data_IF_253130657417
#
_entry.id   IF_253130657417
#
_cell.length_a   1.000
_cell.length_b   1.000
_cell.length_c   1.000
_cell.angle_alpha   90.00
_cell.angle_beta   90.00
_cell.angle_gamma   90.00
#
_symmetry.space_group_name_H-M   'P 1'
#
loop_
_entity.id
_entity.type
_entity.pdbx_description
1 polymer ?
#
# COMPACT_ATOMS: atom_id res chain seq x y z
N UNK A 1 15.10 12.59 24.81
CA UNK A 1 14.48 11.54 25.11
C UNK A 1 13.40 11.20 26.34
N UNK A 2 11.87 10.63 25.87
CA UNK A 2 11.38 10.62 27.07
C UNK A 2 11.68 9.60 27.64
N UNK A 3 11.41 9.68 28.77
CA UNK A 3 11.95 8.42 30.21
C UNK A 3 10.97 7.26 30.09
N UNK A 4 11.51 5.60 30.15
CA UNK A 4 10.73 4.69 30.21
C UNK A 4 9.52 4.85 30.51
N UNK A 5 9.34 5.75 31.53
CA UNK A 5 8.28 5.75 32.42
C UNK A 5 7.41 5.72 31.40
N UNK A 6 7.99 7.34 30.76
CA UNK A 6 7.04 8.27 30.19
C UNK A 6 6.27 7.47 28.98
N UNK A 7 7.27 6.27 28.40
CA UNK A 7 6.72 5.82 27.47
C UNK A 7 5.52 4.79 27.96
N UNK A 8 6.36 3.84 28.79
CA UNK A 8 5.11 2.85 29.65
C UNK A 8 3.38 4.07 29.62
N UNK A 9 3.87 5.09 30.57
CA UNK A 9 2.56 5.64 30.77
C UNK A 9 1.46 6.25 29.39
N UNK A 10 2.28 6.43 28.63
CA UNK A 10 1.99 6.80 27.38
C UNK A 10 0.88 6.20 26.78
N UNK A 11 1.84 4.86 25.90
CA UNK A 11 1.17 3.40 25.75
C UNK A 11 0.29 3.18 26.58
N UNK A 12 0.19 3.37 27.83
CA UNK A 12 -0.98 2.76 28.85
C UNK A 12 -1.95 3.20 28.36
N UNK A 13 -1.88 5.24 28.75
CA UNK A 13 -2.83 5.80 28.21
C UNK A 13 -3.42 5.85 26.78
N UNK A 14 -2.92 5.31 26.02
CA UNK A 14 -3.49 4.76 24.26
C UNK A 14 -4.08 3.79 24.04
N UNK A 15 -5.86 3.49 24.11
CA UNK A 15 -6.01 2.76 23.45
C UNK A 15 -5.96 2.03 22.44
N UNK A 16 -4.49 2.35 21.72
CA UNK A 16 -4.15 1.97 20.22
C UNK A 16 -4.07 0.48 20.66
N UNK A 17 -4.43 -0.53 19.27
CA UNK A 17 -4.01 -1.34 19.52
C UNK A 17 -4.46 -2.39 20.28
N UNK A 18 -4.93 -1.89 21.10
CA UNK A 18 -5.57 -2.59 22.10
C UNK A 18 -6.94 -3.69 21.57
N UNK A 19 -7.07 -4.99 22.25
CA UNK A 19 -7.70 -5.55 21.43
C UNK A 19 -9.26 -5.68 21.77
N UNK A 20 -9.67 -4.50 21.10
CA UNK A 20 -10.90 -3.93 21.16
C UNK A 20 -11.62 -4.45 20.04
N UNK A 21 -13.04 -4.40 19.50
CA UNK A 21 -13.74 -4.15 18.25
C UNK A 21 -13.93 -2.71 17.81
N UNK A 22 -13.56 -2.74 16.83
CA UNK A 22 -13.42 -1.45 16.06
C UNK A 22 -13.76 -2.16 14.49
N UNK A 23 -13.91 -0.73 14.05
CA UNK A 23 -13.99 -0.32 12.45
C UNK A 23 -12.21 -0.89 11.72
N UNK A 24 -12.70 -1.50 10.53
CA UNK A 24 -11.22 -1.37 10.16
C UNK A 24 -10.50 -0.42 9.66
N UNK A 25 -11.36 1.02 9.71
CA UNK A 25 -10.55 2.13 9.06
C UNK A 25 -9.95 2.78 10.85
N UNK A 26 -10.31 2.59 11.69
CA UNK A 26 -10.04 2.60 13.21
C UNK A 26 -8.71 1.89 13.28
N UNK A 27 -8.97 0.52 12.94
CA UNK A 27 -7.76 -0.20 13.27
C UNK A 27 -6.51 0.09 12.56
N UNK A 28 -6.92 0.13 11.41
CA UNK A 28 -5.38 1.07 10.42
C UNK A 28 -5.14 2.45 10.78
N UNK A 29 -5.86 3.20 11.41
CA UNK A 29 -5.18 4.59 12.12
C UNK A 29 -4.69 4.22 13.31
N UNK A 30 -4.90 3.25 13.90
CA UNK A 30 -4.09 2.91 15.00
C UNK A 30 -3.09 2.24 15.01
N UNK A 31 -2.90 1.38 13.71
CA UNK A 31 -1.27 0.79 13.14
C UNK A 31 -0.53 2.55 13.20
N UNK A 32 -0.71 3.46 12.12
CA UNK A 32 -0.53 4.32 12.10
C UNK A 32 -0.05 5.60 13.26
N UNK A 33 -0.77 5.27 14.05
CA UNK A 33 -0.81 6.29 15.54
C UNK A 33 0.61 5.72 16.19
N UNK A 34 0.45 4.15 16.63
CA UNK A 34 1.58 3.06 17.02
C UNK A 34 2.72 3.35 16.29
N UNK A 35 2.86 3.13 15.23
CA UNK A 35 4.21 3.72 14.75
C UNK A 35 4.51 5.46 14.94
N UNK A 36 3.95 6.06 14.82
CA UNK A 36 4.35 7.38 15.01
C UNK A 36 4.89 7.46 16.65
N UNK A 37 3.98 7.30 17.41
CA UNK A 37 4.67 7.32 18.90
C UNK A 37 5.72 6.05 19.22
N UNK A 38 6.57 4.82 18.83
CA UNK A 38 7.29 4.60 18.55
C UNK A 38 8.35 5.11 18.47
N UNK A 39 7.81 5.70 17.37
CA UNK A 39 8.99 6.52 16.17
C UNK A 39 9.73 8.18 16.98
N UNK A 40 8.56 8.68 17.71
CA UNK A 40 8.59 9.66 18.72
C UNK A 40 9.74 9.51 19.92
N UNK A 41 9.07 8.23 20.38
CA UNK A 41 10.39 7.87 21.80
C UNK A 41 11.12 7.38 21.27
N UNK A 42 11.46 6.77 20.74
CA UNK A 42 13.20 6.13 20.54
C UNK A 42 13.90 7.48 19.83
N UNK A 43 13.53 8.29 18.85
CA UNK A 43 14.52 8.85 18.50
C UNK A 43 14.47 10.46 19.04
N UNK A 44 13.05 10.64 19.85
CA UNK A 44 13.52 11.73 20.69
C UNK A 44 13.63 13.12 19.78
N UNK A 45 14.57 13.74 20.27
CA UNK A 45 14.82 15.18 19.79
C UNK A 45 15.24 15.03 17.96
N UNK A 46 15.57 13.97 17.01
CA UNK A 46 15.69 13.21 16.24
C UNK A 46 14.66 12.97 15.17
N UNK A 47 12.96 13.21 15.85
CA UNK A 47 12.15 12.83 15.57
C UNK A 47 11.65 13.86 14.45
N UNK A 48 11.17 13.71 13.69
CA UNK A 48 10.69 14.80 12.67
C UNK A 48 8.89 14.03 11.57
N UNK A 49 7.96 14.47 11.61
CA UNK A 49 6.71 14.10 10.89
C UNK A 49 7.49 12.79 9.76
N UNK A 50 6.42 11.65 9.84
CA UNK A 50 6.60 10.80 8.90
C UNK A 50 7.93 10.31 8.56
N UNK A 51 8.87 10.28 9.64
CA UNK A 51 9.67 9.04 10.36
C UNK A 51 9.01 7.92 10.07
N UNK A 52 10.36 7.09 9.27
CA UNK A 52 9.86 5.42 9.45
C UNK A 52 10.46 4.40 10.61
N UNK A 53 10.04 3.67 11.23
CA UNK A 53 9.58 2.48 11.99
C UNK A 53 11.41 2.50 11.88
N UNK A 54 12.03 2.29 10.45
CA UNK A 54 13.40 1.86 10.27
C UNK A 54 14.54 2.81 10.48
N UNK A 55 14.11 3.83 10.30
CA UNK A 55 14.96 5.11 10.82
C UNK A 55 14.62 5.66 12.22
N UNK A 56 13.81 4.67 13.31
CA UNK A 56 14.07 4.88 14.59
C UNK A 56 14.69 3.62 15.24
N UNK A 57 14.52 2.42 14.04
CA UNK A 57 15.38 1.45 14.45
C UNK A 57 17.19 1.58 14.25
N UNK A 58 17.21 2.24 13.51
CA UNK A 58 18.62 2.75 13.00
C UNK A 58 19.37 3.79 13.82
N UNK A 59 18.45 4.42 14.56
CA UNK A 59 18.39 5.22 16.19
C UNK A 59 18.77 4.58 17.25
N UNK A 60 17.98 3.56 17.64
CA UNK A 60 17.82 2.80 18.68
C UNK A 60 20.16 1.68 18.71
N UNK A 61 19.63 1.01 17.28
CA UNK A 61 21.29 0.36 17.11
C UNK A 61 22.56 1.89 16.96
N UNK A 62 22.26 2.61 16.85
CA UNK A 62 23.62 3.76 16.62
C UNK A 62 23.49 4.31 18.26
N UNK A 63 22.46 4.26 18.92
CA UNK A 63 22.96 4.48 20.56
C UNK A 63 23.24 3.56 20.96
N UNK A 64 22.69 2.39 20.43
CA UNK A 64 23.24 0.64 21.44
C UNK A 64 24.75 0.85 21.07
N UNK A 65 25.08 0.91 20.00
CA UNK A 65 26.94 0.87 19.60
C UNK A 65 27.81 2.16 20.33
N UNK A 66 27.30 2.95 20.79
CA UNK A 66 27.70 4.03 20.92
C UNK A 66 27.59 3.97 22.59
N UNK A 67 26.69 3.40 23.20
CA UNK A 67 27.03 2.90 24.68
C UNK A 67 27.63 1.45 24.90
N UNK A 68 28.12 0.57 23.99
CA UNK A 68 28.36 -0.53 24.07
C UNK A 68 27.79 -1.43 24.63
N UNK A 69 26.13 -1.20 24.62
CA UNK A 69 25.07 -2.29 25.07
C UNK A 69 24.70 -3.21 24.35
N UNK A 70 25.54 -3.37 22.96
CA UNK A 70 24.80 -4.02 21.75
C UNK A 70 24.95 -5.61 22.51
N UNK A 71 25.42 -6.19 23.18
CA UNK A 71 25.39 -7.21 23.90
C UNK A 71 24.52 -7.40 25.19
N UNK A 72 23.63 -6.28 26.02
CA UNK A 72 22.79 -6.49 26.79
C UNK A 72 21.70 -6.63 26.46
N UNK A 73 21.30 -7.90 27.15
CA UNK A 73 20.17 -8.81 26.85
C UNK A 73 18.48 -7.94 26.46
N UNK A 74 18.18 -6.75 27.25
CA UNK A 74 16.84 -6.00 27.18
C UNK A 74 17.21 -5.11 25.89
N UNK A 75 18.57 -4.60 25.30
CA UNK A 75 18.96 -3.68 24.29
C UNK A 75 18.92 -4.28 23.15
N UNK A 76 19.36 -6.12 23.23
CA UNK A 76 19.52 -6.73 21.41
C UNK A 76 18.01 -6.90 21.52
N UNK A 77 16.87 -7.55 22.76
CA UNK A 77 15.40 -8.17 22.38
C UNK A 77 14.72 -7.33 22.08
N UNK A 78 14.76 -5.68 22.35
CA UNK A 78 14.03 -4.21 21.89
C UNK A 78 14.72 -4.16 20.27
N UNK A 79 16.21 -4.36 20.12
CA UNK A 79 16.38 -4.12 18.73
C UNK A 79 15.58 -5.30 17.56
N UNK A 80 15.31 -6.67 18.44
CA UNK A 80 14.95 -8.02 17.41
C UNK A 80 13.67 -7.36 17.30
N UNK A 81 12.43 -6.99 18.35
CA UNK A 81 11.52 -6.59 18.42
C UNK A 81 11.71 -5.60 17.07
N UNK A 82 12.22 -4.14 17.41
CA UNK A 82 12.24 -3.40 16.05
C UNK A 82 11.85 -3.91 14.87
N UNK A 83 12.91 -4.70 14.69
CA UNK A 83 13.41 -5.26 13.35
C UNK A 83 12.16 -6.11 12.68
N UNK A 84 11.33 -6.59 13.66
CA UNK A 84 9.86 -7.56 13.39
C UNK A 84 8.99 -6.64 13.24
N UNK A 85 8.64 -5.36 13.96
CA UNK A 85 7.86 -4.47 14.05
C UNK A 85 7.85 -3.66 12.82
N UNK A 86 9.06 -3.34 12.20
CA UNK A 86 9.48 -2.68 10.63
C UNK A 86 8.93 -3.18 9.55
N UNK A 87 9.76 -4.42 9.86
CA UNK A 87 8.80 -5.59 8.84
C UNK A 87 7.90 -5.25 8.38
N UNK A 88 6.40 -5.57 9.67
CA UNK A 88 5.35 -5.71 9.69
C UNK A 88 4.51 -4.03 9.46
N UNK A 89 5.10 -2.94 9.78
CA UNK A 89 4.73 -1.26 9.40
C UNK A 89 5.36 -1.09 7.85
N UNK A 90 6.43 -1.77 7.55
CA UNK A 90 6.18 -1.67 6.35
C UNK A 90 5.60 -1.87 4.64
N UNK A 91 5.23 -3.52 5.39
CA UNK A 91 3.64 -4.00 4.69
C UNK A 91 2.60 -2.88 4.69
N UNK A 92 2.00 -2.90 5.99
CA UNK A 92 0.46 -2.07 6.09
C UNK A 92 0.81 -0.84 5.87
N UNK A 93 2.13 0.36 6.39
CA UNK A 93 2.19 1.59 5.72
C UNK A 93 2.19 1.75 3.87
N UNK A 94 2.93 0.75 3.51
CA UNK A 94 2.55 0.38 2.01
C UNK A 94 1.18 0.47 1.61
N UNK A 95 1.03 -0.33 1.89
CA UNK A 95 -0.69 -0.58 2.07
C UNK A 95 -1.24 0.69 1.61
N UNK A 96 -1.43 1.18 3.04
CA UNK A 96 -2.21 2.30 3.77
C UNK A 96 -2.24 3.65 2.64
N UNK A 97 -0.53 3.68 2.13
CA UNK A 97 -0.40 4.79 1.40
C UNK A 97 -0.44 4.45 -0.35
N UNK A 98 -1.08 3.12 -0.62
CA UNK A 98 -1.23 2.88 -2.04
C UNK A 98 -2.78 2.94 -1.74
N UNK A 99 -3.50 2.31 -0.82
CA UNK A 99 -4.82 3.25 -1.13
C UNK A 99 -4.99 4.90 -0.49
N UNK A 100 -4.64 5.22 -0.12
CA UNK A 100 -4.72 6.69 0.05
C UNK A 100 -4.26 7.64 -1.11
N UNK A 101 -3.24 6.79 -1.99
CA UNK A 101 -3.26 7.32 -3.28
C UNK A 101 -4.03 7.17 -4.18
N UNK A 102 -4.55 5.85 -4.45
CA UNK A 102 -6.57 5.49 -4.72
C UNK A 102 -7.13 6.35 -4.43
N UNK A 103 -7.28 6.84 -3.30
CA UNK A 103 -8.54 7.71 -2.68
C UNK A 103 -8.40 9.34 -3.21
N UNK A 104 -7.41 9.64 -3.55
CA UNK A 104 -7.44 11.12 -4.01
C UNK A 104 -7.67 10.73 -5.57
N UNK A 105 -7.15 9.84 -6.10
CA UNK A 105 -7.60 9.47 -7.49
C UNK A 105 -8.86 9.73 -7.82
N UNK A 106 -9.82 8.91 -6.97
CA UNK A 106 -10.99 8.86 -6.89
C UNK A 106 -12.22 10.30 -6.62
N UNK A 107 -11.14 11.21 -6.00
CA UNK A 107 -11.55 12.59 -5.59
C UNK A 107 -12.26 13.42 -6.80
N UNK A 108 -11.44 13.15 -8.04
CA UNK A 108 -11.38 13.46 -9.33
C UNK A 108 -12.46 12.59 -10.25
N UNK A 109 -13.09 11.82 -9.90
CA UNK A 109 -14.07 10.86 -10.95
C UNK A 109 -15.44 12.00 -10.71
N UNK A 110 -15.85 12.04 -12.03
CA UNK A 110 -16.51 12.83 -12.57
C UNK A 110 -17.69 11.80 -13.00
N UNK A 111 -18.39 11.07 -12.31
CA UNK A 111 -19.45 10.34 -12.96
C UNK A 111 -20.60 10.58 -11.58
N UNK A 112 -21.82 11.24 -12.14
CA UNK A 112 -22.75 11.33 -11.21
C UNK A 112 -23.59 10.23 -10.94
N UNK A 113 -24.21 10.92 -9.50
CA UNK A 113 -25.05 9.58 -9.01
C UNK A 113 -23.82 8.54 -8.06
N UNK A 114 -22.56 8.32 -7.80
CA UNK A 114 -21.66 7.66 -7.66
C UNK A 114 -21.18 7.83 -6.00
N UNK A 115 -20.70 6.75 -5.65
CA UNK A 115 -21.00 6.66 -3.79
C UNK A 115 -19.60 6.00 -3.26
N UNK A 116 -18.73 6.54 -2.53
CA UNK A 116 -17.42 5.31 -2.11
C UNK A 116 -17.62 5.34 -0.99
N UNK A 117 -17.15 4.17 -0.35
CA UNK A 117 -17.43 3.35 0.80
C UNK A 117 -15.63 2.76 0.94
N UNK A 118 -15.36 3.07 2.32
CA UNK A 118 -13.58 3.04 2.26
C UNK A 118 -13.23 1.85 3.77
N UNK A 119 -12.63 0.90 3.42
CA UNK A 119 -12.36 -0.07 4.66
C UNK A 119 -13.32 -0.85 5.42
N UNK A 120 -14.23 -1.47 4.32
CA UNK A 120 -15.30 -1.76 4.72
C UNK A 120 -15.37 -3.32 5.18
N UNK A 121 -15.46 -3.16 6.39
CA UNK A 121 -15.43 -5.21 6.42
C UNK A 121 -16.78 -5.79 6.70
N UNK A 122 -16.84 -6.90 6.07
CA UNK A 122 -18.10 -7.78 5.65
C UNK A 122 -17.59 -9.45 6.00
N UNK A 123 -18.99 -9.66 6.66
CA UNK A 123 -19.01 -10.94 7.20
C UNK A 123 -20.28 -11.56 6.59
N UNK A 124 -20.55 -12.65 6.88
CA UNK A 124 -21.90 -13.61 6.64
C UNK A 124 -21.98 -14.57 7.68
N UNK A 125 -20.79 -14.30 8.76
CA UNK A 125 -20.86 -15.18 9.75
C UNK A 125 -19.89 -16.40 9.66
N UNK A 126 -19.26 -16.73 8.94
CA UNK A 126 -18.34 -17.78 8.12
C UNK A 126 -17.19 -17.82 7.57
N UNK A 127 -17.58 -16.61 6.66
CA UNK A 127 -16.71 -16.08 5.76
C UNK A 127 -16.57 -14.51 5.95
N UNK A 128 -15.40 -13.96 5.66
CA UNK A 128 -15.02 -12.74 6.36
C UNK A 128 -13.78 -12.06 4.78
N UNK A 129 -14.22 -10.79 4.95
CA UNK A 129 -13.73 -10.45 4.14
C UNK A 129 -12.99 -8.67 4.46
N UNK A 130 -12.19 -7.91 4.19
CA UNK A 130 -11.69 -6.56 4.27
C UNK A 130 -12.19 -6.34 2.63
N UNK A 131 -12.45 -5.20 2.54
CA UNK A 131 -12.61 -4.41 0.90
C UNK A 131 -11.90 -2.93 1.12
N UNK A 132 -11.07 -2.95 0.56
CA UNK A 132 -10.27 -1.20 0.59
C UNK A 132 -11.09 -0.02 -0.09
N UNK A 133 -12.10 -0.30 -1.34
CA UNK A 133 -12.59 0.93 -1.40
C UNK A 133 -14.20 0.23 -2.49
N UNK A 134 -15.13 0.56 -2.08
CA UNK A 134 -16.23 0.30 -2.63
C UNK A 134 -16.98 1.34 -3.54
N UNK A 135 -17.05 1.00 -4.62
CA UNK A 135 -17.87 2.40 -5.63
C UNK A 135 -18.94 1.98 -5.74
N UNK A 136 -20.12 2.59 -5.53
CA UNK A 136 -21.85 2.54 -5.95
C UNK A 136 -21.90 3.10 -6.88
N UNK A 137 -22.34 2.85 -8.02
CA UNK A 137 -23.05 3.44 -9.13
C UNK A 137 -24.45 3.03 -9.75
N UNK A 138 -24.42 3.84 -10.49
CA UNK A 138 -25.98 3.63 -11.28
C UNK A 138 -25.70 2.05 -12.21
N UNK A 139 -24.78 1.51 -11.99
CA UNK A 139 -24.59 0.27 -13.15
C UNK A 139 -24.33 -0.89 -12.17
N UNK A 140 -24.09 -0.61 -11.07
CA UNK A 140 -23.79 -1.56 -9.83
C UNK A 140 -22.60 -1.15 -8.49
N UNK A 141 -22.11 -2.28 -7.96
CA UNK A 141 -21.21 -1.89 -6.72
C UNK A 141 -19.91 -2.64 -7.77
N UNK A 142 -18.91 -1.65 -7.61
CA UNK A 142 -17.64 -2.26 -7.93
C UNK A 142 -16.87 -2.44 -6.89
N UNK A 143 -16.21 -3.31 -6.28
CA UNK A 143 -15.28 -3.56 -5.16
C UNK A 143 -13.75 -3.30 -6.00
N UNK A 144 -12.92 -2.14 -5.66
CA UNK A 144 -11.40 -2.19 -5.87
C UNK A 144 -10.85 -2.76 -4.98
N UNK A 145 -9.53 -3.00 -5.21
CA UNK A 145 -8.85 -4.19 -4.73
C UNK A 145 -7.56 -3.38 -4.88
N UNK A 146 -6.61 -2.71 -4.22
CA UNK A 146 -5.51 -1.63 -3.80
C UNK A 146 -4.47 -2.68 -3.91
N UNK A 147 -3.24 -2.60 -5.08
CA UNK A 147 -2.15 -3.11 -4.53
C UNK A 147 -1.21 -2.38 -4.81
N UNK A 148 -0.26 -2.41 -3.83
CA UNK A 148 0.84 -1.65 -4.45
C UNK A 148 2.46 -2.28 -3.98
N UNK A 149 2.85 -2.23 -5.08
CA UNK A 149 4.36 -2.91 -5.24
C UNK A 149 5.46 -2.08 -5.16
N UNK A 150 6.81 -2.46 -4.72
CA UNK A 150 7.89 -1.42 -4.63
C UNK A 150 9.13 -2.31 -5.29
N UNK A 151 8.31 -2.86 -5.93
CA UNK A 151 9.92 -4.03 -6.90
C UNK A 151 9.18 -5.02 -7.83
N UNK A 152 10.03 -4.87 -8.68
CA UNK A 152 9.59 -5.78 -9.89
C UNK A 152 8.57 -6.99 -9.90
N UNK A 153 7.41 -6.85 -10.53
CA UNK A 153 6.22 -8.08 -10.29
C UNK A 153 5.84 -8.40 -11.32
N UNK A 154 5.56 -9.67 -11.67
CA UNK A 154 4.93 -10.14 -12.99
C UNK A 154 3.25 -10.62 -12.33
N UNK A 155 1.90 -10.41 -13.21
CA UNK A 155 0.91 -11.00 -13.10
C UNK A 155 0.86 -12.04 -13.79
N UNK A 156 0.48 -13.51 -13.40
CA UNK A 156 0.47 -14.54 -14.19
C UNK A 156 -0.80 -14.52 -15.00
N UNK A 157 -0.86 -15.38 -16.25
CA UNK A 157 -2.07 -15.98 -16.63
C UNK A 157 -3.03 -16.81 -15.39
N UNK A 158 -2.34 -17.47 -14.57
CA UNK A 158 -3.48 -17.70 -13.36
C UNK A 158 -3.53 -17.12 -12.13
N UNK A 159 -3.35 -15.52 -12.31
CA UNK A 159 -3.43 -14.49 -11.41
C UNK A 159 -2.81 -14.77 -10.09
N UNK A 160 -1.41 -15.27 -10.25
CA UNK A 160 -0.68 -15.39 -9.13
C UNK A 160 0.23 -13.67 -9.59
N UNK A 161 0.78 -13.21 -8.23
CA UNK A 161 1.61 -12.32 -8.00
C UNK A 161 3.02 -12.64 -8.00
N UNK A 162 3.93 -12.42 -9.01
CA UNK A 162 5.24 -13.58 -8.22
C UNK A 162 6.30 -12.39 -8.98
N UNK A 163 7.33 -12.38 -7.80
CA UNK A 163 8.55 -11.15 -7.87
C UNK A 163 9.14 -12.10 -8.77
N UNK A 164 10.42 -11.22 -9.43
CA UNK A 164 11.70 -11.26 -9.90
C UNK A 164 12.42 -12.45 -9.16
N UNK A 165 12.85 -13.83 -9.58
CA UNK A 165 13.07 -14.68 -8.48
C UNK A 165 12.24 -15.77 -8.67
N UNK A 166 11.03 -15.75 -9.16
CA UNK A 166 9.95 -17.10 -8.72
C UNK A 166 9.23 -16.90 -6.99
N UNK A 167 9.63 -16.37 -6.19
CA UNK A 167 8.69 -15.75 -5.24
C UNK A 167 7.28 -15.06 -5.77
N UNK A 168 6.33 -16.10 -4.86
CA UNK A 168 4.69 -15.58 -4.59
C UNK A 168 4.55 -14.40 -3.76
N UNK A 169 4.07 -13.59 -3.93
CA UNK A 169 3.35 -12.38 -3.58
C UNK A 169 2.32 -12.93 -2.45
N UNK A 170 1.84 -13.71 -2.76
CA UNK A 170 0.37 -13.92 -2.19
C UNK A 170 0.47 -15.45 -2.44
N UNK A 171 0.39 -16.05 -1.21
CA UNK A 171 0.04 -18.08 -1.69
C UNK A 171 -1.28 -18.15 -2.23
N UNK A 172 -2.27 -17.24 -1.96
CA UNK A 172 -3.60 -17.70 -2.80
C UNK A 172 -3.82 -16.68 -3.96
N UNK A 173 -4.26 -17.02 -5.39
CA UNK A 173 -3.92 -16.36 -6.72
C UNK A 173 -5.11 -15.27 -6.29
N UNK A 174 -4.67 -14.04 -6.36
CA UNK A 174 -5.37 -12.83 -6.78
C UNK A 174 -6.85 -13.03 -7.31
N UNK A 175 -7.15 -13.54 -8.29
CA UNK A 175 -8.80 -13.99 -8.74
C UNK A 175 -9.46 -14.71 -8.01
N UNK A 176 -8.57 -15.68 -7.40
CA UNK A 176 -9.78 -16.53 -6.37
C UNK A 176 -9.53 -15.68 -4.99
N UNK A 177 -9.00 -14.64 -4.41
CA UNK A 177 -9.20 -13.59 -3.51
C UNK A 177 -10.44 -12.71 -3.97
N UNK A 178 -10.27 -12.21 -4.92
CA UNK A 178 -11.32 -11.52 -5.59
C UNK A 178 -13.10 -12.11 -6.06
N UNK A 179 -12.77 -13.53 -6.67
CA UNK A 179 -14.11 -13.96 -6.79
C UNK A 179 -14.64 -13.85 -5.08
N UNK A 180 -14.15 -15.09 -4.13
CA UNK A 180 -14.53 -14.60 -2.91
C UNK A 180 -15.06 -13.34 -2.28
N UNK A 181 -14.39 -12.56 -2.49
CA UNK A 181 -15.07 -11.29 -1.94
C UNK A 181 -16.13 -10.72 -2.67
N UNK A 182 -16.36 -10.77 -4.09
CA UNK A 182 -17.51 -10.55 -4.73
C UNK A 182 -18.75 -11.43 -4.87
N UNK A 183 -18.41 -12.47 -4.29
CA UNK A 183 -19.51 -13.57 -3.91
C UNK A 183 -19.80 -13.13 -2.08
N UNK A 184 -18.91 -13.13 -1.44
CA UNK A 184 -19.73 -12.47 0.07
C UNK A 184 -20.04 -11.21 -0.18
N UNK A 185 -19.94 -10.03 -0.72
CA UNK A 185 -20.33 -9.14 -0.37
C UNK A 185 -21.73 -9.30 -1.57
N UNK A 186 -21.93 -9.85 -2.48
CA UNK A 186 -23.28 -9.77 -3.05
C UNK A 186 -24.34 -10.48 -1.95
N UNK A 187 -23.42 -11.54 -1.83
CA UNK A 187 -24.62 -12.30 -0.31
C UNK A 187 -24.93 -11.44 1.04
N UNK A 188 -23.54 -10.51 1.48
CA UNK A 188 -23.99 -9.69 2.18
C UNK A 188 -25.15 -8.27 2.01
N UNK A 189 -25.47 -8.10 0.64
CA UNK A 189 -26.36 -6.94 -0.05
C UNK A 189 -27.17 -7.89 -0.54
N UNK A 190 -27.30 -8.93 -0.73
CA UNK A 190 -28.54 -9.84 -0.56
C UNK A 190 -29.66 -9.91 0.64
N UNK A 191 -28.69 -10.27 1.59
CA UNK A 191 -29.51 -10.45 2.88
C UNK A 191 -29.97 -9.19 3.43
N UNK A 192 -29.20 -7.89 2.93
CA UNK A 192 -29.27 -6.71 3.85
C UNK A 192 -30.73 -6.18 3.01
N UNK A 193 -30.56 -6.26 1.63
CA UNK A 193 -31.73 -5.90 1.11
C UNK A 193 -33.61 -6.65 1.03
N UNK A 194 -33.14 -7.55 1.36
CA UNK A 194 -34.22 -8.50 2.06
C UNK A 194 -34.50 -8.26 3.11
N UNK A 195 -33.55 -8.28 3.91
CA UNK A 195 -33.55 -7.76 5.31
C UNK A 195 -34.87 -6.56 6.03
N UNK A 196 -34.56 -5.58 4.61
CA UNK A 196 -35.02 -4.25 4.63
C UNK A 196 -36.16 -4.03 4.23
N UNK A 197 -36.86 -5.31 3.18
CA UNK A 197 -38.00 -5.73 2.79
C UNK A 197 -37.71 -4.99 1.08
N UNK A 198 -36.34 -4.39 0.52
CA UNK A 198 -36.30 -3.63 -0.37
C UNK A 198 -36.31 -4.95 -1.57
N UNK A 199 -36.78 -4.38 -3.25
CA UNK A 199 -36.90 -4.98 -4.08
C UNK A 199 -35.26 -4.44 -4.93
N UNK A 200 -33.96 -4.61 -4.63
CA UNK A 200 -33.19 -4.30 -5.44
C UNK A 200 -32.08 -5.24 -6.44
N UNK A 201 -32.05 -5.28 -7.30
CA UNK A 201 -31.53 -6.12 -8.20
C UNK A 201 -29.73 -6.34 -7.50
N UNK A 202 -28.79 -6.87 -7.12
CA UNK A 202 -27.66 -7.09 -6.62
C UNK A 202 -26.57 -7.25 -7.59
N UNK A 203 -25.53 -6.61 -8.25
CA UNK A 203 -25.04 -7.12 -9.24
C UNK A 203 -23.06 -6.33 -8.63
N UNK A 204 -22.21 -7.45 -8.44
CA UNK A 204 -21.20 -6.79 -7.99
C UNK A 204 -20.23 -7.37 -8.57
N UNK A 205 -19.18 -6.22 -9.25
CA UNK A 205 -18.01 -6.33 -9.79
C UNK A 205 -16.44 -6.55 -9.28
N UNK A 206 -15.68 -6.31 -9.63
CA UNK A 206 -14.18 -6.07 -9.26
C UNK A 206 -12.97 -5.39 -9.78
N UNK A 207 -12.46 -4.65 -9.80
CA UNK A 207 -11.26 -4.40 -10.11
C UNK A 207 -10.00 -4.40 -9.42
N UNK A 208 -9.26 -4.91 -9.81
CA UNK A 208 -7.74 -5.03 -9.40
C UNK A 208 -6.84 -3.25 -9.71
N UNK A 209 -6.90 -2.60 -8.74
CA UNK A 209 -6.17 -1.44 -8.88
C UNK A 209 -4.52 -1.18 -8.49
N UNK A 210 -3.88 -1.36 -9.51
CA UNK A 210 -2.16 -0.88 -9.16
C UNK A 210 -2.02 0.43 -8.94
N UNK A 211 -1.84 0.49 -7.79
CA UNK A 211 -1.22 2.31 -7.36
C UNK A 211 -0.06 2.66 -8.25
N UNK A 212 0.60 1.70 -8.73
CA UNK A 212 1.95 2.55 -9.13
C UNK A 212 1.56 2.78 -10.53
N UNK A 213 2.51 4.12 -11.04
CA UNK A 213 2.15 3.98 -12.69
C UNK A 213 2.43 3.21 -13.71
N UNK A 214 1.40 2.99 -14.20
CA UNK A 214 1.96 1.93 -15.63
C UNK A 214 3.19 1.57 -16.11
N UNK A 215 2.98 0.29 -16.43
CA UNK A 215 5.00 -0.06 -17.01
C UNK A 215 5.79 -0.31 -15.61
N UNK A 216 5.46 0.43 -14.47
CA UNK A 216 6.47 0.86 -13.01
C UNK A 216 6.50 -0.32 -12.33
N UNK A 217 7.27 -1.22 -12.38
CA UNK A 217 7.37 -2.35 -10.96
C UNK A 217 6.56 -3.55 -11.53
N UNK A 218 5.48 -3.16 -12.81
CA UNK A 218 4.25 -4.10 -13.04
C UNK A 218 4.45 -4.57 -13.93
N UNK A 219 4.52 -6.44 -14.37
CA UNK A 219 4.50 -6.67 -15.81
C UNK A 219 2.88 -7.39 -15.70
N UNK A 220 1.86 -7.80 -16.74
CA UNK A 220 0.80 -8.29 -16.67
C UNK A 220 1.03 -9.32 -17.70
N UNK A 221 0.86 -10.18 -18.35
CA UNK A 221 0.64 -11.36 -18.71
C UNK A 221 -0.04 -10.98 -19.77
N UNK A 222 -0.14 -11.20 -21.37
CA UNK A 222 -0.92 -10.77 -22.05
C UNK A 222 -1.92 -11.94 -21.89
N UNK A 223 -1.88 -13.12 -21.67
CA UNK A 223 -2.97 -13.94 -21.12
C UNK A 223 -3.90 -13.84 -20.50
N UNK A 224 -3.64 -12.77 -19.55
CA UNK A 224 -4.48 -12.59 -18.39
C UNK A 224 -5.65 -11.98 -18.41
N UNK A 225 -7.24 -13.02 -18.05
CA UNK A 225 -8.20 -12.45 -18.42
C UNK A 225 -9.08 -12.67 -17.60
N UNK A 226 -8.38 -13.29 -16.25
CA UNK A 226 -9.25 -13.58 -14.90
C UNK A 226 -10.01 -12.58 -14.20
N UNK A 227 -9.44 -11.74 -14.08
CA UNK A 227 -9.57 -10.29 -13.10
C UNK A 227 -9.67 -9.02 -14.33
N UNK A 228 -10.42 -8.02 -14.01
CA UNK A 228 -10.37 -6.82 -14.36
C UNK A 228 -9.56 -6.31 -13.72
N UNK A 229 -8.23 -5.43 -14.50
CA UNK A 229 -7.64 -4.37 -13.79
C UNK A 229 -7.16 -3.24 -13.99
N UNK A 230 -6.45 -2.52 -13.47
CA UNK A 230 -5.87 -1.11 -14.47
C UNK A 230 -4.88 -0.40 -13.45
N UNK A 231 -4.13 0.50 -13.70
CA UNK A 231 -3.26 1.10 -13.31
C UNK A 231 -4.10 2.19 -13.00
N UNK A 232 -3.68 3.14 -11.51
CA UNK A 232 -4.32 4.12 -10.89
C UNK A 232 -4.66 5.28 -11.94
N UNK A 233 -3.48 5.93 -12.82
CA UNK A 233 -3.68 6.62 -13.90
C UNK A 233 -4.68 6.46 -14.90
N UNK A 234 -5.41 5.26 -14.67
CA UNK A 234 -6.32 4.88 -15.63
C UNK A 234 -8.24 4.79 -14.87
N UNK A 235 -7.98 4.81 -14.01
CA UNK A 235 -9.01 4.29 -12.89
C UNK A 235 -10.12 5.07 -13.38
N UNK A 236 -10.19 6.13 -13.01
CA UNK A 236 -11.23 7.54 -13.31
C UNK A 236 -12.12 7.02 -14.45
N UNK A 237 -11.12 6.90 -15.69
CA UNK A 237 -11.72 6.67 -16.66
C UNK A 237 -12.24 5.41 -17.01
N UNK A 238 -11.82 4.09 -16.22
CA UNK A 238 -12.58 2.75 -15.99
C UNK A 238 -13.84 2.77 -15.51
N UNK A 239 -13.80 3.89 -14.46
CA UNK A 239 -15.29 3.78 -13.50
C UNK A 239 -15.99 4.31 -14.46
N UNK A 240 -16.24 5.63 -14.97
CA UNK A 240 -16.83 6.40 -16.14
C UNK A 240 -17.08 5.79 -17.42
N UNK A 241 -16.21 4.73 -17.75
CA UNK A 241 -16.39 4.16 -18.70
C UNK A 241 -17.21 2.36 -18.43
N UNK A 242 -18.06 2.80 -17.09
CA UNK A 242 -17.93 1.12 -16.70
C UNK A 242 -19.54 1.09 -16.83
N UNK A 243 -20.20 -0.18 -17.37
CA UNK A 243 -21.39 -0.53 -17.56
C UNK A 243 -21.70 -2.01 -17.06
N UNK A 244 -22.34 -1.85 -15.84
CA UNK A 244 -22.54 -3.12 -15.40
C UNK A 244 -24.18 -4.41 -16.22
N UNK A 245 -24.59 -5.17 -15.47
CA UNK A 245 -25.34 -5.34 -15.82
C UNK A 245 -27.10 -5.25 -14.95
N UNK A 246 -27.11 -4.18 -14.62
CA UNK A 246 -28.26 -3.34 -13.66
C UNK A 246 -28.49 -1.93 -14.05
N UNK A 247 -29.38 -1.13 -13.53
CA UNK A 247 -29.96 0.05 -13.55
C UNK A 247 -30.31 0.43 -12.17
N UNK A 248 -29.77 1.11 -11.28
CA UNK A 248 -30.25 1.66 -10.47
C UNK A 248 -31.06 2.88 -10.15
N UNK A 249 -32.14 2.75 -10.09
CA UNK A 249 -32.68 4.57 -9.93
C UNK A 249 -32.38 5.14 -8.28
N UNK A 250 -32.20 6.10 -8.46
CA UNK A 250 -31.40 7.67 -7.71
C UNK A 250 -32.16 6.83 -5.73
N UNK A 251 -33.67 6.54 -5.96
CA UNK A 251 -33.49 6.17 -4.48
C UNK A 251 -33.52 4.78 -4.58
N UNK A 252 -33.09 3.78 -5.00
CA UNK A 252 -31.84 2.41 -4.95
C UNK A 252 -30.58 2.40 -4.73
N UNK A 253 -30.40 3.89 -5.24
CA UNK A 253 -28.66 4.02 -4.94
C UNK A 253 -28.60 4.81 -3.13
N UNK A 254 -29.94 5.57 -2.85
CA UNK A 254 -29.78 5.84 -1.94
C UNK A 254 -30.05 4.64 -0.95
N UNK A 255 -30.80 3.86 -0.96
CA UNK A 255 -31.01 2.80 0.02
C UNK A 255 -29.88 2.18 -0.33
N UNK A 256 -29.17 1.61 -1.38
CA UNK A 256 -28.05 0.84 -1.27
C UNK A 256 -26.50 1.70 -0.31
N UNK A 257 -26.56 3.01 -0.38
CA UNK A 257 -25.72 3.98 -0.11
C UNK A 257 -25.71 3.74 1.75
N UNK A 258 -26.97 4.17 2.43
CA UNK A 258 -27.75 3.81 3.77
C UNK A 258 -26.86 2.09 3.72
N UNK A 259 -27.23 1.22 3.14
CA UNK A 259 -26.59 0.03 3.84
C UNK A 259 -25.18 -0.26 3.98
N UNK A 260 -24.41 0.59 2.71
CA UNK A 260 -23.25 0.34 2.99
C UNK A 260 -22.80 1.04 3.60
N UNK A 261 -22.82 2.15 4.56
CA UNK A 261 -22.75 3.48 5.78
C UNK A 261 -22.91 2.61 7.12
N UNK A 262 -24.23 1.79 6.86
CA UNK A 262 -24.32 0.69 8.02
C UNK A 262 -23.05 -0.76 8.06
N UNK A 263 -22.34 -0.97 6.58
CA UNK A 263 -21.23 -1.96 7.06
C UNK A 263 -19.42 -0.78 6.79
N UNK A 264 -19.75 -0.21 6.87
CA UNK A 264 -18.68 0.73 7.32
C UNK A 264 -18.61 0.80 8.93
N UNK A 265 -19.31 1.03 9.18
CA UNK A 265 -19.57 1.18 11.06
C UNK A 265 -19.29 -0.44 11.50
N UNK A 266 -19.22 -1.82 10.84
CA UNK A 266 -18.85 -2.71 11.38
C UNK A 266 -17.89 -3.21 12.09
N UNK A 267 -17.92 -3.58 13.23
CA UNK A 267 -16.71 -3.48 13.82
C UNK A 267 -16.30 -5.51 14.32
N UNK A 268 -15.22 -5.40 14.17
CA UNK A 268 -14.47 -6.87 14.46
C UNK A 268 -13.61 -6.55 15.55
N UNK A 269 -12.83 -7.58 15.97
CA UNK A 269 -11.43 -7.74 16.88
C UNK A 269 -10.64 -8.11 15.84
N UNK A 270 -9.79 -7.38 15.05
CA UNK A 270 -8.64 -7.62 14.18
C UNK A 270 -7.21 -8.29 15.11
N UNK A 271 -7.03 -9.17 14.47
CA UNK A 271 -5.47 -9.73 14.72
C UNK A 271 -4.77 -9.44 14.61
N UNK A 272 -3.71 -9.58 14.74
CA UNK A 272 -2.02 -9.36 14.45
C UNK A 272 -1.24 -10.40 14.79
N UNK A 273 -0.24 -10.27 13.84
CA UNK A 273 0.91 -11.48 14.11
C UNK A 273 1.95 -11.00 15.23
N UNK A 274 1.65 -9.57 15.97
CA UNK A 274 2.69 -9.36 16.46
C UNK A 274 2.06 -9.06 17.83
N UNK A 275 2.31 -10.21 19.14
CA UNK A 275 2.07 -9.14 20.47
C UNK A 275 2.26 -7.60 20.54
N UNK A 276 1.32 -7.24 21.09
CA UNK A 276 1.24 -5.50 21.21
C UNK A 276 2.06 -5.27 22.68
N UNK A 277 1.62 -6.12 22.96
CA UNK A 277 2.08 -6.05 24.73
C UNK A 277 3.32 -6.43 24.85
N UNK A 278 4.08 -7.73 24.53
CA UNK A 278 5.35 -7.76 24.31
C UNK A 278 5.94 -7.09 23.54
N UNK A 279 5.77 -6.77 22.31
CA UNK A 279 6.49 -5.43 22.06
C UNK A 279 6.54 -3.94 22.50
N UNK A 280 5.56 -3.87 23.55
CA UNK A 280 5.55 -2.47 24.39
C UNK A 280 6.28 -2.92 25.34
N UNK A 281 6.33 -4.28 26.01
CA UNK A 281 7.47 -4.34 27.42
C UNK A 281 8.95 -4.07 26.72
N UNK A 282 9.41 -5.08 25.84
CA UNK A 282 11.21 -5.20 24.93
C UNK A 282 11.30 -3.83 24.83
N UNK A 283 10.43 -3.62 24.43
CA UNK A 283 11.00 -1.58 24.17
C UNK A 283 11.08 -0.30 25.21
N UNK A 284 10.34 -0.86 26.35
CA UNK A 284 10.31 -0.18 27.53
C UNK A 284 11.47 -0.82 27.94
N UNK A 285 11.47 -1.88 28.46
CA UNK A 285 12.96 -2.46 29.27
C UNK A 285 14.32 -2.03 28.12
N UNK A 286 13.90 -1.84 26.76
CA UNK A 286 15.44 -1.64 25.94
C UNK A 286 15.82 -0.20 26.48
N UNK A 287 14.36 0.96 26.16
CA UNK A 287 14.97 1.99 26.75
C UNK A 287 15.47 2.64 27.92
N UNK A 288 15.00 1.96 29.11
CA UNK A 288 14.89 1.58 30.11
C UNK A 288 17.22 1.38 30.55
N UNK A 289 17.39 -0.04 29.69
CA UNK A 289 18.95 -0.01 30.01
C UNK A 289 19.53 1.05 28.69
N UNK A 290 19.33 1.37 27.97
CA UNK A 290 19.68 2.86 27.10
C UNK A 290 19.78 3.76 27.86
N UNK A 291 18.94 4.36 28.81
CA UNK A 291 19.32 5.37 29.23
C UNK A 291 19.90 5.65 30.57
N UNK A 292 19.96 4.41 31.77
CA UNK A 292 20.71 3.63 33.06
C UNK A 292 22.26 3.94 32.48
N UNK A 293 22.84 3.48 31.13
CA UNK A 293 24.47 3.94 30.97
C UNK A 293 24.77 4.86 30.85
N UNK A 294 25.51 4.91 31.57
CA UNK A 294 26.70 6.09 31.78
C UNK A 294 27.05 6.70 30.80
N UNK A 295 26.51 8.13 30.12
CA UNK A 295 27.45 8.79 28.87
C UNK A 295 29.04 8.57 29.29
N UNK A 296 29.30 8.02 28.33
CA UNK A 296 30.91 8.53 27.77
C UNK A 296 30.97 9.43 27.59
N UNK A 297 32.25 10.09 28.36
CA UNK A 297 32.46 11.33 28.48
C UNK A 297 32.95 11.66 26.57
N UNK A 298 32.33 12.24 25.95
CA UNK A 298 32.97 12.38 23.98
C UNK A 298 34.19 12.65 24.05
N UNK A 299 34.91 11.91 23.81
CA UNK A 299 36.15 11.76 23.32
C UNK A 299 36.03 12.27 21.88
N UNK A 300 36.64 13.70 21.61
CA UNK A 300 36.97 14.18 20.35
C UNK A 300 36.52 14.37 19.45
N UNK A 301 36.44 15.16 18.41
CA UNK A 301 36.31 15.75 17.50
C UNK A 301 35.99 15.24 16.16
N UNK A 302 36.77 14.23 16.47
CA UNK A 302 37.27 13.22 14.90
C UNK A 302 36.08 12.35 14.52
N UNK A 303 35.62 12.01 15.55
CA UNK A 303 34.07 10.92 15.28
C UNK A 303 33.09 11.51 14.81
N UNK A 304 32.95 12.94 15.38
CA UNK A 304 31.78 13.66 14.53
C UNK A 304 32.18 13.78 13.29
N UNK A 305 33.13 14.14 12.56
CA UNK A 305 33.89 14.27 11.44
C UNK A 305 33.23 13.16 10.75
N UNK A 306 33.60 11.94 10.97
CA UNK A 306 33.93 11.02 10.84
C UNK A 306 32.30 10.17 10.45
N UNK A 307 31.45 10.56 11.35
CA UNK A 307 29.84 10.31 11.37
C UNK A 307 29.03 11.59 10.27
N UNK A 308 29.42 12.47 10.49
CA UNK A 308 28.85 13.88 9.27
C UNK A 308 29.75 13.02 8.21
N UNK A 309 30.76 12.50 7.89
CA UNK A 309 31.26 12.45 6.14
C UNK A 309 30.67 10.54 5.79
N UNK A 310 30.36 10.14 6.65
CA UNK A 310 29.40 8.13 6.66
C UNK A 310 27.85 9.10 6.17
N UNK A 311 27.37 10.02 6.51
CA UNK A 311 26.16 10.15 5.98
C UNK A 311 25.97 11.16 4.80
N UNK A 312 26.93 12.09 4.64
CA UNK A 312 27.14 13.22 3.71
C UNK A 312 27.00 11.77 2.49
N UNK A 313 28.60 10.90 2.86
CA UNK A 313 28.81 10.00 1.55
C UNK A 313 27.49 9.04 1.63
N UNK A 314 26.84 8.42 2.28
CA UNK A 314 25.49 7.90 2.15
C UNK A 314 24.35 8.80 1.31
N UNK A 315 24.26 10.09 1.86
CA UNK A 315 23.45 10.86 0.59
C UNK A 315 23.82 11.46 -0.71
N UNK A 316 25.02 11.32 -0.51
CA UNK A 316 26.11 10.89 -2.49
C UNK A 316 25.44 9.91 -3.08
N UNK A 317 25.90 9.22 -2.02
CA UNK A 317 25.52 7.43 -3.00
C UNK A 317 23.97 7.56 -3.48
N UNK A 318 23.07 7.77 -2.31
CA UNK A 318 21.76 7.69 -2.89
C UNK A 318 21.70 8.62 -4.16
N UNK A 319 21.77 10.02 -3.58
CA UNK A 319 21.61 11.00 -4.68
C UNK A 319 22.66 10.59 -5.90
N UNK A 320 23.43 9.60 -6.34
CA UNK A 320 23.87 8.99 -7.64
C UNK A 320 23.34 7.77 -8.18
N UNK A 321 22.63 6.70 -7.30
CA UNK A 321 22.27 6.01 -7.53
C UNK A 321 20.69 6.63 -8.12
N UNK A 322 19.96 7.74 -7.52
CA UNK A 322 19.33 8.43 -8.55
C UNK A 322 19.18 8.88 -9.75
N UNK A 323 20.57 9.72 -9.36
CA UNK A 323 20.88 10.26 -10.98
C UNK A 323 21.51 9.09 -11.80
N UNK A 324 21.75 8.21 -11.30
CA UNK A 324 22.50 7.10 -12.09
C UNK A 324 20.98 6.06 -12.56
N UNK A 325 19.66 6.16 -11.74
CA UNK A 325 18.09 5.31 -12.51
C UNK A 325 17.82 6.85 -13.18
N UNK A 326 17.90 7.83 -13.33
CA UNK A 326 17.24 8.82 -13.76
C UNK A 326 18.06 8.99 -15.82
N UNK A 327 19.22 9.00 -14.96
CA UNK A 327 20.34 8.44 -16.61
C UNK A 327 19.90 7.67 -17.32
N UNK A 328 19.92 6.27 -16.82
CA UNK A 328 19.02 4.86 -17.44
C UNK A 328 17.79 5.00 -17.73
N UNK A 329 17.28 5.86 -17.15
CA UNK A 329 15.85 6.31 -17.89
C UNK A 329 15.89 7.47 -18.87
N UNK A 330 16.70 8.05 -19.25
CA UNK A 330 16.78 9.18 -20.07
C UNK A 330 17.37 8.48 -21.33
N UNK A 331 18.41 7.25 -21.33
CA UNK A 331 18.72 6.56 -22.17
C UNK A 331 18.25 5.77 -22.97
N UNK A 332 17.02 5.09 -22.00
CA UNK A 332 16.00 4.41 -22.30
C UNK A 332 14.42 5.12 -23.00
N UNK A 333 14.56 6.38 -22.84
CA UNK A 333 14.10 7.16 -23.77
C UNK A 333 14.24 7.11 -24.76
N UNK A 334 15.98 7.84 -25.33
CA UNK A 334 16.18 8.18 -26.21
C UNK A 334 16.43 7.30 -26.90
N UNK A 335 16.80 5.83 -26.35
CA UNK A 335 16.81 4.48 -27.17
C UNK A 335 15.40 4.29 -28.02
N UNK A 336 14.33 4.43 -27.32
CA UNK A 336 13.34 4.57 -27.80
C UNK A 336 12.41 5.35 -28.69
N UNK A 337 13.14 6.49 -28.64
CA UNK A 337 12.86 7.42 -29.72
C UNK A 337 13.75 7.61 -31.10
N UNK A 338 14.53 6.85 -30.90
CA UNK A 338 15.38 5.70 -32.01
C UNK A 338 15.16 4.82 -33.09
N UNK A 339 14.60 4.27 -31.74
CA UNK A 339 13.57 2.76 -32.21
C UNK A 339 12.37 3.53 -33.11
N UNK A 340 11.49 4.53 -32.58
CA UNK A 340 10.97 4.95 -33.53
C UNK A 340 10.44 5.66 -34.07
N UNK A 341 11.66 6.53 -34.24
CA UNK A 341 12.08 7.48 -35.76
C UNK A 341 12.88 6.85 -37.25
N UNK A 342 13.30 5.61 -36.44
CA UNK A 342 13.40 4.19 -37.46
C UNK A 342 12.30 3.54 -38.28
N UNK A 343 11.40 3.44 -37.28
CA UNK A 343 10.13 2.44 -38.02
C UNK A 343 9.58 3.17 -38.71
N UNK A 344 9.42 4.78 -37.96
CA UNK A 344 8.42 6.23 -39.46
C UNK A 344 9.21 6.13 -40.79
N UNK A 345 10.66 5.85 -40.30
CA UNK A 345 11.75 6.35 -41.65
C UNK A 345 11.55 5.03 -42.53
N UNK A 346 11.67 3.65 -41.92
CA UNK A 346 11.14 2.83 -42.41
C UNK A 346 9.65 2.55 -43.34
N UNK A 347 8.84 2.86 -42.77
CA UNK A 347 7.36 3.33 -43.25
C UNK A 347 7.51 4.29 -43.95
N UNK A 348 7.77 5.34 -44.17
CA UNK A 348 8.68 6.12 -45.22
C UNK A 348 9.06 5.79 -46.50
N UNK A 349 9.86 5.06 -46.23
CA UNK A 349 10.67 4.71 -47.71
C UNK A 349 10.10 3.67 -48.22
N UNK A 350 8.64 2.99 -47.67
CA UNK A 350 8.35 1.83 -47.90
C UNK A 350 7.14 2.09 -48.64
N UNK A 351 6.43 3.72 -48.20
CA UNK A 351 5.25 3.86 -49.15
C UNK A 351 5.43 4.15 -50.00
N UNK A 352 7.14 5.26 -50.27
CA UNK A 352 7.18 5.81 -51.16
C UNK A 352 7.76 4.85 -52.60
N UNK A 353 8.11 3.41 -52.38
CA UNK A 353 7.98 2.61 -53.37
C UNK A 353 6.96 1.79 -53.81
N UNK A 354 5.87 1.83 -52.61
CA UNK A 354 4.30 1.22 -53.14
C UNK A 354 3.80 2.10 -54.24
N UNK A 355 4.28 3.58 -54.06
CA UNK A 355 3.17 4.35 -55.13
C UNK A 355 4.35 4.61 -55.95
N UNK A 356 5.83 4.23 -56.25
CA UNK A 356 6.01 4.64 -57.82
C UNK A 356 5.70 2.89 -58.39
N UNK A 357 5.21 1.80 -57.92
CA UNK A 357 5.29 0.60 -58.25
C UNK A 357 3.81 0.74 -59.08
N UNK A 358 2.70 1.62 -58.77
CA UNK A 358 1.21 1.53 -59.13
C UNK A 358 1.38 2.33 -60.41
N UNK A 359 1.99 3.41 -60.65
CA UNK A 359 2.56 4.42 -61.47
C UNK A 359 2.95 3.73 -62.77
N UNK A 360 3.79 2.99 -63.20
CA UNK A 360 4.21 2.14 -64.38
C UNK A 360 3.13 1.09 -64.99
N UNK A 361 2.16 0.84 -64.41
CA UNK A 361 1.16 0.03 -65.57
C UNK A 361 -0.16 0.22 -66.11
N UNK A 362 0.12 1.93 -66.54
CA UNK A 362 -0.76 1.91 -67.69
C UNK A 362 0.01 3.07 -68.65
N UNK A 363 0.57 2.89 -69.19
CA UNK A 363 0.77 2.90 -70.71
C UNK A 363 0.44 1.89 -71.98
#
# INVERSE_FOLDING_TARGET
MKTAEDFIKEMESSDLLMSRECTFKEYVSDIVQFQNMICKMISGNDYHEGMRIDEALFIMESTARKKELRSHPAVHNGVLTMKKLAKEMAITMSGAKGESLVSRTLEFLNRPNTQIFRNVYITDGIDEAELDDIVLTDNGVIILEVKKVKSDLTLTEDGRMVFAGDECYDKVPLAQKMALKRRLLKKCLEKAVSDKGLDIPVYVDSFIVFSAPKGQFIKIDDRYRREKHCFRTGLNKKIESYIGCVYYKTEQLTQLGEIFSEMESNVKRFETELNYDEVRRSLAEALAALQEAPKKQETTTAEKSATKQHTANMLELNMQRQKTTHQQAKRKAVGFGYAVASVFAGLLISGTAAVLSVGVRRA
#
